data_IF_216329390412
#
_entry.id   IF_216329390412
#
_cell.length_a   1.000
_cell.length_b   1.000
_cell.length_c   1.000
_cell.angle_alpha   90.00
_cell.angle_beta   90.00
_cell.angle_gamma   90.00
#
_symmetry.space_group_name_H-M   'P 1'
#
loop_
_entity.id
_entity.type
_entity.pdbx_description
1 polymer ?
#
# COMPACT_ATOMS: atom_id res chain seq x y z
N UNK A 1 -26.85 7.33 27.25
CA UNK A 1 -25.90 6.58 25.76
C UNK A 1 -25.45 7.87 24.87
N UNK A 2 -24.93 8.74 25.42
CA UNK A 2 -24.70 10.04 24.70
C UNK A 2 -22.90 10.19 24.47
N UNK A 3 -22.35 9.34 25.63
CA UNK A 3 -20.82 9.57 26.05
C UNK A 3 -20.00 8.84 25.27
N UNK A 4 -20.05 7.88 24.44
CA UNK A 4 -19.58 6.84 23.87
C UNK A 4 -19.06 7.13 22.68
N UNK A 5 -20.23 8.18 21.87
CA UNK A 5 -20.62 8.64 20.57
C UNK A 5 -19.17 9.73 20.18
N UNK A 6 -19.64 10.27 21.68
CA UNK A 6 -18.63 11.97 21.90
C UNK A 6 -16.86 11.37 21.68
N UNK A 7 -16.95 10.35 22.61
CA UNK A 7 -15.51 9.73 22.75
C UNK A 7 -15.09 9.24 21.48
N UNK A 8 -15.43 8.59 20.09
CA UNK A 8 -15.48 8.28 19.02
C UNK A 8 -15.54 9.34 18.46
N UNK A 9 -16.05 10.40 18.21
CA UNK A 9 -15.73 11.53 18.02
C UNK A 9 -14.80 12.48 17.92
N UNK A 10 -14.42 12.71 18.97
CA UNK A 10 -12.76 13.35 19.52
C UNK A 10 -11.70 12.35 19.40
N UNK A 11 -11.96 10.95 19.60
CA UNK A 11 -10.52 10.40 18.54
C UNK A 11 -10.35 10.36 17.45
N UNK A 12 -11.06 10.21 16.19
CA UNK A 12 -11.58 10.41 15.14
C UNK A 12 -10.95 11.86 14.50
N UNK A 13 -11.26 13.09 15.06
CA UNK A 13 -10.98 14.35 15.41
C UNK A 13 -9.89 14.85 15.57
N UNK A 14 -9.31 13.76 16.80
CA UNK A 14 -7.72 13.78 17.40
C UNK A 14 -6.96 13.15 16.41
N UNK A 15 -7.57 11.76 15.49
CA UNK A 15 -6.57 11.41 14.28
C UNK A 15 -6.38 12.11 13.15
N UNK A 16 -7.08 12.75 12.74
CA UNK A 16 -7.19 14.00 11.71
C UNK A 16 -6.67 15.00 12.13
N UNK A 17 -6.43 15.63 13.53
CA UNK A 17 -5.55 16.69 13.99
C UNK A 17 -4.24 16.18 13.44
N UNK A 18 -3.76 14.98 13.85
CA UNK A 18 -2.29 14.20 14.28
C UNK A 18 -1.64 14.21 13.04
N UNK A 19 -2.44 13.55 11.90
CA UNK A 19 -2.44 13.76 10.52
C UNK A 19 -1.83 14.99 9.38
N UNK A 20 -2.37 16.37 10.49
CA UNK A 20 -2.01 17.56 9.70
C UNK A 20 -0.28 18.07 9.32
N UNK A 21 0.42 16.83 9.50
CA UNK A 21 1.81 17.21 9.03
C UNK A 21 1.86 15.90 8.10
N UNK A 22 1.09 14.89 7.97
CA UNK A 22 1.44 13.50 7.13
C UNK A 22 0.38 12.98 6.61
N UNK A 23 -0.63 13.78 6.03
CA UNK A 23 -1.89 13.53 5.35
C UNK A 23 -1.09 12.07 3.99
N UNK A 24 -1.53 11.19 4.22
CA UNK A 24 -0.72 10.44 3.16
C UNK A 24 -1.05 10.75 1.58
N UNK A 25 -0.08 11.43 1.17
CA UNK A 25 -0.22 11.79 0.09
C UNK A 25 -1.59 11.44 -1.12
N UNK A 26 -2.28 11.49 -1.16
CA UNK A 26 -3.76 11.26 -1.59
C UNK A 26 -2.92 10.47 -3.23
N UNK A 27 -3.37 9.11 -3.24
CA UNK A 27 -2.53 8.18 -4.45
C UNK A 27 -2.92 9.08 -5.33
N UNK A 28 -1.85 9.27 -6.08
CA UNK A 28 -2.07 9.80 -7.22
C UNK A 28 -1.95 8.99 -8.70
N UNK A 29 -2.71 8.77 -9.77
CA UNK A 29 -2.58 8.39 -10.71
C UNK A 29 -1.28 8.37 -11.14
N UNK A 30 -0.65 8.19 -12.40
CA UNK A 30 1.19 8.35 -13.23
C UNK A 30 0.26 9.21 -13.98
N UNK A 31 1.40 9.90 -14.96
CA UNK A 31 1.25 10.93 -15.94
C UNK A 31 0.55 10.05 -17.44
N UNK A 32 0.10 10.41 -17.91
CA UNK A 32 -0.57 10.40 -19.46
C UNK A 32 0.56 9.37 -19.77
N UNK A 33 0.12 8.27 -20.73
CA UNK A 33 1.40 7.70 -21.14
C UNK A 33 2.42 6.53 -20.17
N UNK A 34 2.29 6.68 -18.73
CA UNK A 34 2.63 5.81 -17.83
C UNK A 34 2.06 4.77 -17.40
N UNK A 35 2.63 3.73 -16.61
CA UNK A 35 2.56 2.95 -16.22
C UNK A 35 2.85 3.06 -14.39
N UNK A 36 1.87 3.00 -13.53
CA UNK A 36 2.20 3.08 -12.21
C UNK A 36 2.52 1.54 -11.68
N UNK A 37 3.52 1.21 -11.16
CA UNK A 37 3.84 -0.53 -10.56
C UNK A 37 4.26 0.00 -9.13
N UNK A 38 2.89 -0.80 -8.35
CA UNK A 38 3.10 -0.94 -6.49
C UNK A 38 3.49 -2.16 -6.54
N UNK A 39 5.18 -2.47 -6.01
CA UNK A 39 5.51 -3.47 -5.45
C UNK A 39 5.13 -4.09 -3.84
N UNK A 40 5.06 -4.96 -3.52
CA UNK A 40 4.93 -5.55 -1.83
C UNK A 40 5.51 -7.04 -1.70
N UNK A 41 6.09 -7.16 -0.41
CA UNK A 41 6.60 -8.11 -0.45
C UNK A 41 6.10 -8.85 0.91
N UNK A 42 6.12 -9.70 1.25
CA UNK A 42 6.31 -10.88 2.48
C UNK A 42 6.53 -11.49 2.60
N UNK A 43 8.00 -11.35 4.01
CA UNK A 43 8.95 -12.56 3.89
C UNK A 43 8.07 -13.24 5.44
N UNK A 44 8.55 -15.06 5.18
CA UNK A 44 8.50 -15.86 5.90
C UNK A 44 9.72 -16.89 6.09
N UNK A 45 9.69 -17.66 7.31
CA UNK A 45 10.92 -18.19 7.42
C UNK A 45 11.32 -18.32 6.43
N UNK A 46 11.08 -19.70 5.41
CA UNK A 46 11.06 -20.69 4.72
C UNK A 46 10.96 -19.80 3.25
N UNK A 47 10.20 -19.01 3.10
CA UNK A 47 9.63 -18.13 1.74
C UNK A 47 9.20 -16.77 1.64
N UNK A 48 9.26 -16.27 0.41
CA UNK A 48 8.65 -14.92 -0.02
C UNK A 48 7.80 -15.10 -0.83
N UNK A 49 6.59 -14.32 -0.56
CA UNK A 49 5.43 -13.71 -1.01
C UNK A 49 5.45 -12.22 -2.16
N UNK A 50 5.74 -12.00 -3.35
CA UNK A 50 5.62 -10.55 -3.87
C UNK A 50 4.30 -10.60 -4.41
N UNK A 51 3.69 -9.24 -4.69
CA UNK A 51 2.82 -9.09 -5.61
C UNK A 51 3.02 -7.83 -6.01
N UNK A 52 2.68 -7.46 -7.84
CA UNK A 52 2.60 -6.68 -8.44
C UNK A 52 1.10 -6.05 -8.54
N UNK A 53 0.91 -4.94 -8.57
CA UNK A 53 -0.15 -3.83 -9.13
C UNK A 53 -0.05 -2.44 -10.48
N UNK A 54 -0.45 -2.77 -11.56
CA UNK A 54 0.24 -2.38 -12.15
C UNK A 54 -1.31 -1.07 -12.42
N UNK A 55 -1.50 0.19 -12.68
CA UNK A 55 -2.04 1.04 -12.84
C UNK A 55 -1.64 1.87 -13.77
N UNK A 56 -2.67 2.42 -15.17
CA UNK A 56 -2.50 3.15 -15.73
C UNK A 56 -2.93 4.59 -15.64
N UNK A 57 -2.86 5.96 -16.42
CA UNK A 57 -2.74 7.14 -15.89
C UNK A 57 -4.40 7.73 -15.36
N UNK A 58 -5.37 6.53 -15.73
CA UNK A 58 -6.92 6.74 -15.23
C UNK A 58 -7.03 6.25 -13.94
N UNK A 59 -6.04 5.62 -13.34
CA UNK A 59 -5.41 4.59 -12.11
C UNK A 59 -6.90 3.21 -12.17
N UNK A 60 -6.56 3.11 -13.42
CA UNK A 60 -6.91 1.62 -14.01
C UNK A 60 -6.45 0.60 -13.61
N UNK A 61 -6.43 -0.76 -13.13
CA UNK A 61 -5.94 -1.40 -12.67
C UNK A 61 -5.66 -2.41 -13.92
N UNK A 62 -4.28 -2.46 -14.69
CA UNK A 62 -4.13 -3.06 -15.93
C UNK A 62 -3.47 -4.55 -16.04
N UNK A 63 -2.80 -4.83 -14.98
CA UNK A 63 -2.34 -6.04 -14.03
C UNK A 63 -2.18 -6.25 -13.09
N UNK A 64 -1.72 -7.70 -12.69
CA UNK A 64 -1.39 -8.27 -11.56
C UNK A 64 -0.83 -9.34 -11.71
N UNK A 65 0.15 -9.48 -10.92
CA UNK A 65 1.38 -10.59 -10.42
C UNK A 65 1.30 -10.83 -8.94
N UNK A 66 1.34 -12.45 -8.55
CA UNK A 66 1.27 -12.78 -7.32
C UNK A 66 2.46 -14.36 -7.79
N UNK A 67 3.66 -14.19 -6.82
CA UNK A 67 4.33 -15.17 -7.06
C UNK A 67 5.11 -15.40 -5.43
N UNK A 68 5.44 -16.78 -5.19
CA UNK A 68 5.89 -17.31 -4.48
C UNK A 68 7.47 -17.76 -4.91
N UNK A 69 8.55 -17.30 -4.22
CA UNK A 69 10.30 -17.39 -4.33
C UNK A 69 10.32 -18.76 -2.81
N UNK A 70 11.34 -19.26 -3.39
CA UNK A 70 12.20 -19.99 -2.48
C UNK A 70 13.28 -19.91 -1.64
N UNK A 71 13.08 -18.42 -1.16
CA UNK A 71 14.16 -17.53 -0.20
C UNK A 71 13.55 -16.52 0.60
N UNK A 72 14.19 -16.56 1.46
CA UNK A 72 13.46 -16.01 2.77
C UNK A 72 14.07 -14.69 3.58
N UNK A 73 15.14 -14.22 2.37
CA UNK A 73 15.73 -13.04 2.73
C UNK A 73 14.85 -11.69 2.07
N UNK A 74 15.09 -10.62 3.04
CA UNK A 74 13.97 -9.56 2.36
C UNK A 74 14.56 -8.30 1.74
N UNK A 75 15.50 -8.21 1.37
CA UNK A 75 16.41 -7.25 0.54
C UNK A 75 16.01 -8.22 -0.92
N UNK A 76 15.55 -9.75 -0.96
CA UNK A 76 15.40 -10.14 -2.36
C UNK A 76 13.85 -10.45 -2.81
N UNK A 77 13.28 -10.07 -1.39
CA UNK A 77 11.78 -10.21 -1.33
C UNK A 77 11.35 -8.97 -2.27
N UNK A 78 11.86 -7.66 -1.92
CA UNK A 78 11.24 -6.44 -2.32
C UNK A 78 12.00 -6.26 -3.70
N UNK A 79 12.85 -6.70 -4.47
CA UNK A 79 13.54 -6.88 -5.42
C UNK A 79 13.27 -8.12 -6.51
N UNK A 80 12.11 -9.19 -6.38
CA UNK A 80 11.92 -10.29 -6.61
C UNK A 80 11.04 -9.99 -7.61
N UNK A 81 10.58 -8.22 -8.06
CA UNK A 81 8.93 -8.21 -9.28
C UNK A 81 9.66 -6.69 -10.04
N UNK A 82 10.89 -6.49 -9.88
CA UNK A 82 11.43 -5.30 -10.79
C UNK A 82 11.97 -5.80 -11.69
#
# INVERSE_FOLDING_TARGET
>A
MATVKSKYQEMLNAIDVQLGVNRLERWNPPLPGWIKLNVDAVVRTSFTVSAAITHDETGTIVGMLTEKWNFSDLALGEAAQS
#
